data_IF_795432485439
#
_entry.id   IF_795432485439
#
_cell.length_a   1.000
_cell.length_b   1.000
_cell.length_c   1.000
_cell.angle_alpha   90.00
_cell.angle_beta   90.00
_cell.angle_gamma   90.00
#
_symmetry.space_group_name_H-M   'P 1'
#
loop_
_entity.id
_entity.type
_entity.pdbx_description
1 polymer ?
#
# COMPACT_ATOMS: atom_id res chain seq x y z
N UNK A 1 -45.65 -24.52 12.26
CA UNK A 1 -45.36 -22.90 12.24
C UNK A 1 -44.31 -23.14 11.62
N UNK A 2 -44.29 -22.27 10.60
CA UNK A 2 -43.27 -21.94 9.49
C UNK A 2 -42.34 -20.35 9.29
N UNK A 3 -41.28 -20.43 9.61
CA UNK A 3 -40.00 -19.28 9.62
C UNK A 3 -40.37 -18.96 8.63
N UNK A 4 -40.64 -17.54 8.42
CA UNK A 4 -40.20 -16.94 7.08
C UNK A 4 -38.85 -17.15 6.55
N UNK A 5 -38.17 -17.55 5.80
CA UNK A 5 -37.03 -17.28 5.01
C UNK A 5 -37.36 -16.27 4.50
N UNK A 6 -37.00 -14.96 5.12
CA UNK A 6 -36.60 -13.55 4.18
C UNK A 6 -34.83 -13.28 4.07
N UNK A 7 -34.81 -13.99 2.80
CA UNK A 7 -33.70 -13.82 2.12
C UNK A 7 -33.33 -12.11 2.09
N UNK A 8 -32.36 -11.54 2.77
CA UNK A 8 -31.48 -10.68 2.43
C UNK A 8 -30.01 -10.60 2.06
N UNK A 9 -30.43 -10.91 0.59
CA UNK A 9 -29.13 -11.14 -0.46
C UNK A 9 -28.28 -9.94 0.09
N UNK A 10 -26.57 -10.71 0.10
CA UNK A 10 -25.58 -9.70 0.48
C UNK A 10 -25.70 -8.65 -0.51
N UNK A 11 -25.71 -8.06 0.16
CA UNK A 11 -25.02 -6.31 -0.29
C UNK A 11 -24.58 -6.00 0.96
N UNK A 12 -23.30 -6.35 1.14
CA UNK A 12 -22.73 -5.66 2.27
C UNK A 12 -21.48 -5.64 1.78
N UNK A 13 -21.34 -5.22 0.67
CA UNK A 13 -20.20 -4.56 0.45
C UNK A 13 -19.72 -3.19 0.81
N UNK A 14 -19.03 -2.68 1.54
CA UNK A 14 -19.07 -1.76 2.03
C UNK A 14 -18.91 -0.28 1.00
N UNK A 15 -19.53 0.32 0.91
CA UNK A 15 -19.57 1.28 -0.02
C UNK A 15 -17.52 2.31 -0.21
N UNK A 16 -17.52 2.63 -1.15
CA UNK A 16 -15.89 3.14 -1.21
C UNK A 16 -15.98 4.11 0.09
N UNK A 17 -14.35 4.30 0.28
CA UNK A 17 -14.08 4.82 1.63
C UNK A 17 -14.36 6.92 1.08
N UNK A 18 -14.79 7.07 2.52
CA UNK A 18 -15.83 8.42 2.30
C UNK A 18 -14.47 9.23 1.97
N UNK A 19 -14.80 10.36 0.49
CA UNK A 19 -13.49 11.20 0.68
C UNK A 19 -13.32 12.08 1.68
N UNK A 20 -13.70 12.39 2.76
CA UNK A 20 -13.56 12.96 3.51
C UNK A 20 -12.33 12.20 4.48
N UNK A 21 -12.20 10.97 4.48
CA UNK A 21 -11.25 10.36 5.40
C UNK A 21 -9.83 10.38 4.73
N UNK A 22 -9.69 10.88 3.42
CA UNK A 22 -8.24 11.33 2.64
C UNK A 22 -7.43 12.62 3.79
N UNK A 23 -8.35 13.41 4.15
CA UNK A 23 -8.10 14.46 5.38
C UNK A 23 -7.60 14.24 6.80
N UNK A 24 -8.02 12.97 7.16
CA UNK A 24 -7.32 12.26 8.00
C UNK A 24 -6.34 11.51 8.03
N UNK A 25 -6.27 11.08 6.84
CA UNK A 25 -4.84 9.90 6.28
C UNK A 25 -3.76 10.95 5.90
N UNK A 26 -3.70 12.38 5.27
CA UNK A 26 -2.42 12.90 4.99
C UNK A 26 -2.25 13.36 6.24
N UNK A 27 -2.22 14.12 6.96
CA UNK A 27 -1.28 14.55 8.41
C UNK A 27 -0.28 13.28 9.11
N UNK A 28 -1.21 11.57 8.69
CA UNK A 28 0.05 10.60 9.44
C UNK A 28 0.91 10.17 8.60
N UNK A 29 1.07 10.29 7.39
CA UNK A 29 2.01 10.06 6.17
C UNK A 29 3.33 10.19 6.25
N UNK A 30 3.68 11.22 7.03
CA UNK A 30 5.19 11.28 7.24
C UNK A 30 5.62 10.67 8.92
N UNK A 31 4.89 10.20 9.68
CA UNK A 31 4.84 9.14 10.68
C UNK A 31 4.47 7.95 9.87
N UNK A 32 3.89 7.59 9.17
CA UNK A 32 3.73 6.43 8.69
C UNK A 32 5.35 5.72 7.87
N UNK A 33 5.65 7.00 7.07
CA UNK A 33 6.86 6.34 6.41
C UNK A 33 8.50 6.18 7.10
N UNK A 34 8.33 6.81 8.54
CA UNK A 34 9.04 6.69 9.32
C UNK A 34 8.75 5.60 10.09
N UNK A 35 7.42 4.91 10.96
CA UNK A 35 7.40 3.49 11.06
C UNK A 35 7.35 2.30 10.10
N UNK A 36 7.40 2.63 8.91
CA UNK A 36 7.22 1.38 7.86
C UNK A 36 9.06 1.46 7.69
N UNK A 37 9.56 2.53 7.58
CA UNK A 37 11.26 2.49 7.19
C UNK A 37 12.08 1.19 8.25
N UNK A 38 11.18 1.43 9.84
CA UNK A 38 12.02 1.08 11.12
C UNK A 38 11.47 -0.63 10.86
N UNK A 39 10.02 -0.66 10.59
CA UNK A 39 9.98 -1.75 10.43
C UNK A 39 10.75 -2.99 9.33
N UNK A 40 10.56 -2.52 8.12
CA UNK A 40 11.67 -3.06 6.70
C UNK A 40 12.98 -3.18 7.10
N UNK A 41 13.62 -2.04 7.86
CA UNK A 41 14.66 -2.22 7.52
C UNK A 41 15.08 -3.71 8.90
N UNK A 42 14.09 -3.80 9.43
CA UNK A 42 14.24 -4.70 11.26
C UNK A 42 14.49 -6.39 10.26
N UNK A 43 13.35 -6.44 9.35
CA UNK A 43 12.62 -7.36 8.87
C UNK A 43 13.04 -7.74 7.47
N UNK A 44 13.93 -7.28 6.74
CA UNK A 44 14.87 -7.59 5.56
C UNK A 44 16.06 -6.52 5.79
N UNK A 45 17.29 -7.33 6.17
CA UNK A 45 18.13 -7.20 6.27
C UNK A 45 19.06 -6.36 4.76
N UNK A 46 18.86 -7.06 3.48
CA UNK A 46 19.00 -6.29 1.89
C UNK A 46 18.72 -5.36 2.21
N UNK A 47 17.13 -4.26 2.80
CA UNK A 47 17.20 -3.24 2.99
C UNK A 47 17.39 -2.14 3.52
N UNK A 48 17.79 -2.40 4.63
CA UNK A 48 18.79 -2.11 5.38
C UNK A 48 20.17 -1.31 5.10
N UNK A 49 21.11 -1.56 4.47
CA UNK A 49 21.63 -0.79 3.58
C UNK A 49 21.31 0.37 2.45
N UNK A 50 20.29 -0.14 2.08
CA UNK A 50 19.82 0.79 1.32
C UNK A 50 18.89 2.27 1.97
N UNK A 51 18.07 1.74 3.17
CA UNK A 51 17.59 2.63 4.00
C UNK A 51 18.26 3.41 4.99
N UNK A 52 19.64 3.23 5.15
CA UNK A 52 21.03 3.89 5.92
C UNK A 52 22.08 4.10 4.51
N UNK A 53 21.51 4.06 3.52
CA UNK A 53 22.56 4.23 2.32
C UNK A 53 22.37 5.47 1.60
N UNK A 54 23.51 5.93 0.65
CA UNK A 54 22.43 7.14 -0.14
C UNK A 54 21.58 7.39 -0.81
N UNK A 55 20.97 6.25 -1.30
CA UNK A 55 19.89 6.16 -1.84
C UNK A 55 18.36 6.27 -0.44
N UNK A 56 18.76 6.37 0.20
CA UNK A 56 17.45 6.23 1.63
C UNK A 56 16.56 7.56 0.99
N UNK A 57 16.98 8.65 0.62
CA UNK A 57 16.06 9.80 0.51
C UNK A 57 15.10 9.68 -1.13
N UNK A 58 15.88 8.77 -1.80
CA UNK A 58 14.96 8.50 -2.97
C UNK A 58 14.12 7.37 -2.67
N UNK A 59 14.11 6.24 -1.88
CA UNK A 59 13.21 5.33 -1.38
C UNK A 59 12.44 5.76 -0.89
N UNK A 60 12.55 6.68 0.25
CA UNK A 60 11.82 7.46 1.09
C UNK A 60 11.20 8.24 0.97
N UNK A 61 11.40 9.32 -0.70
CA UNK A 61 9.98 9.70 -1.89
C UNK A 61 9.61 8.73 -2.71
N UNK A 62 9.84 7.73 -2.93
CA UNK A 62 9.41 6.35 -3.55
C UNK A 62 7.76 6.24 -2.38
N UNK A 63 8.43 5.78 -1.06
CA UNK A 63 7.45 5.43 -0.52
C UNK A 63 6.30 6.50 -0.19
N UNK A 64 6.82 7.63 0.20
CA UNK A 64 5.89 8.81 0.33
C UNK A 64 4.60 9.13 -1.09
N UNK A 65 5.37 9.19 -2.21
CA UNK A 65 4.51 8.77 -3.22
C UNK A 65 3.68 7.58 -3.62
N UNK A 66 3.62 6.10 -2.98
CA UNK A 66 3.18 5.32 -3.31
C UNK A 66 1.76 5.77 -2.09
N UNK A 67 2.28 6.39 -0.73
CA UNK A 67 1.20 6.13 0.19
C UNK A 67 0.63 7.67 -0.30
N UNK A 68 0.63 8.63 -0.52
CA UNK A 68 -0.09 10.05 -1.23
C UNK A 68 -0.66 9.04 -2.19
N UNK A 69 -0.27 8.54 -2.81
CA UNK A 69 -1.24 7.24 -4.03
C UNK A 69 -2.36 7.08 -3.52
N UNK A 70 -2.17 6.47 -2.98
CA UNK A 70 -3.43 5.93 -1.91
C UNK A 70 -4.58 6.87 -1.65
N UNK A 71 -3.67 7.88 -0.90
CA UNK A 71 -4.58 8.44 0.14
C UNK A 71 -5.70 9.75 -1.37
N UNK A 72 -4.76 9.78 -2.30
CA UNK A 72 -5.13 10.89 -3.99
C UNK A 72 -6.27 10.13 -4.33
N UNK A 73 -6.13 8.22 -4.28
CA UNK A 73 -7.22 7.76 -4.85
C UNK A 73 -8.68 7.98 -3.59
N UNK A 74 -8.35 7.71 -2.46
CA UNK A 74 -9.84 8.43 -2.26
C UNK A 74 -10.35 9.52 -2.01
N UNK A 75 -9.30 10.20 -1.83
CA UNK A 75 -9.92 11.61 -1.95
C UNK A 75 -10.59 11.66 -3.37
N UNK A 76 -10.01 11.05 -4.77
CA UNK A 76 -10.83 11.35 -6.22
C UNK A 76 -10.13 9.74 -6.63
N UNK A 77 -11.47 9.23 -6.93
CA UNK A 77 -11.23 8.32 -7.54
C UNK A 77 -11.10 8.60 -8.62
N UNK A 78 -11.12 9.47 -9.40
CA UNK A 78 -11.19 9.76 -10.77
C UNK A 78 -9.40 10.58 -11.31
N UNK A 79 -8.49 10.32 -10.25
CA UNK A 79 -7.16 11.07 -10.25
C UNK A 79 -6.43 9.62 -10.96
N UNK A 80 -5.61 10.43 -12.15
CA UNK A 80 -4.81 10.13 -12.85
C UNK A 80 -3.83 9.05 -11.80
N UNK A 81 -3.38 7.20 -12.16
CA UNK A 81 -2.79 6.56 -11.75
C UNK A 81 -0.96 6.80 -12.46
N UNK A 82 -1.01 7.20 -13.54
CA UNK A 82 -0.14 7.01 -14.50
C UNK A 82 1.19 6.98 -13.57
N UNK A 83 1.82 8.57 -12.81
CA UNK A 83 3.30 8.84 -12.18
C UNK A 83 3.08 7.41 -11.17
N UNK A 84 2.07 6.89 -10.26
CA UNK A 84 2.12 6.04 -9.38
C UNK A 84 2.42 4.54 -9.81
N UNK A 85 1.69 4.30 -11.11
CA UNK A 85 2.19 2.68 -12.04
C UNK A 85 3.64 2.81 -12.18
N UNK A 86 4.16 3.52 -12.73
CA UNK A 86 5.14 3.73 -13.54
C UNK A 86 6.32 3.88 -12.02
N UNK A 87 6.02 4.27 -11.15
CA UNK A 87 6.76 4.25 -10.13
C UNK A 87 6.93 2.83 -9.49
N UNK A 88 6.25 2.63 -9.21
CA UNK A 88 5.57 0.59 -8.78
C UNK A 88 6.48 -0.24 -10.01
N UNK A 89 6.51 -0.31 -11.04
CA UNK A 89 6.81 -0.56 -11.84
C UNK A 89 8.82 -0.94 -11.89
N UNK A 90 9.08 0.71 -11.98
CA UNK A 90 10.40 1.00 -11.71
C UNK A 90 10.83 0.35 -10.51
N UNK A 91 10.19 0.24 -9.02
CA UNK A 91 10.58 -0.99 -8.18
C UNK A 91 10.82 -2.29 -8.31
N UNK A 92 10.07 -2.46 -8.88
CA UNK A 92 10.27 -4.10 -9.92
C UNK A 92 11.68 -4.18 -10.86
N UNK A 93 11.88 -3.39 -11.90
CA UNK A 93 13.07 -3.23 -12.64
C UNK A 93 14.20 -2.99 -11.55
N UNK A 94 14.34 -2.07 -10.42
CA UNK A 94 15.34 -1.62 -9.76
C UNK A 94 15.66 -3.10 -9.09
N UNK A 95 14.98 -4.40 -8.48
CA UNK A 95 14.87 -5.41 -7.79
C UNK A 95 15.84 -5.84 -9.05
N UNK A 96 14.93 -6.42 -10.08
CA UNK A 96 15.80 -7.13 -11.46
C UNK A 96 17.50 -7.18 -11.52
N UNK A 97 17.35 -5.78 -11.78
CA UNK A 97 19.25 -5.48 -11.86
C UNK A 97 19.41 -5.69 -10.44
N UNK A 98 19.20 -5.62 -9.30
CA UNK A 98 20.14 -6.20 -8.72
C UNK A 98 20.08 -7.28 -7.81
N UNK A 99 19.92 -8.40 -9.03
CA UNK A 99 19.52 -9.68 -8.72
C UNK A 99 18.51 -10.08 -7.73
N UNK A 100 17.95 -8.73 -6.88
CA UNK A 100 17.18 -9.46 -5.67
C UNK A 100 15.56 -10.28 -6.11
N UNK A 101 14.88 -10.39 -5.32
CA UNK A 101 14.06 -11.65 -5.06
C UNK A 101 12.78 -10.98 -5.04
N UNK A 102 12.12 -9.87 -6.52
CA UNK A 102 10.96 -9.67 -5.83
C UNK A 102 9.74 -9.89 -5.22
N UNK A 103 10.16 -11.42 -4.27
CA UNK A 103 9.52 -11.90 -2.84
C UNK A 103 9.32 -10.86 -1.89
N UNK A 104 10.88 -10.44 -1.66
CA UNK A 104 11.08 -9.25 -1.21
C UNK A 104 10.42 -7.90 -0.64
N UNK A 105 10.20 -7.57 -2.27
CA UNK A 105 9.78 -6.36 -2.32
C UNK A 105 8.10 -6.64 -1.79
N UNK A 106 7.21 -7.41 -2.56
CA UNK A 106 6.44 -7.70 -2.40
C UNK A 106 5.99 -8.00 -0.76
N UNK A 107 6.92 -8.91 0.00
CA UNK A 107 6.59 -8.81 1.61
C UNK A 107 6.94 -7.47 2.19
N UNK A 108 7.55 -7.04 2.57
CA UNK A 108 7.57 -5.23 2.42
C UNK A 108 6.10 -4.48 1.81
N UNK A 109 5.60 -4.92 0.97
CA UNK A 109 4.24 -4.08 0.88
C UNK A 109 3.62 -4.42 1.93
N UNK A 110 3.63 -5.61 2.14
CA UNK A 110 2.50 -6.57 2.95
C UNK A 110 3.21 -6.09 4.58
N UNK A 111 3.84 -5.76 4.93
CA UNK A 111 4.55 -5.12 5.87
C UNK A 111 3.82 -4.18 6.59
N UNK A 112 4.32 -3.24 5.17
CA UNK A 112 3.79 -1.87 5.33
C UNK A 112 2.21 -1.13 5.56
N UNK A 113 1.19 -2.25 4.92
CA UNK A 113 -0.22 -2.82 4.79
C UNK A 113 -0.10 -2.39 6.75
N UNK A 114 0.29 -3.79 6.67
CA UNK A 114 0.05 -4.22 8.55
C UNK A 114 0.65 -3.07 9.00
N UNK A 115 1.63 -2.10 8.82
CA UNK A 115 2.09 -0.90 9.91
C UNK A 115 0.88 0.27 9.70
N UNK A 116 0.35 0.41 8.47
CA UNK A 116 -0.78 1.28 8.15
C UNK A 116 -2.45 0.94 8.75
N UNK A 117 -2.19 -0.94 8.92
CA UNK A 117 -3.73 -1.19 9.61
C UNK A 117 -3.56 -1.09 11.00
N UNK A 118 -2.54 -1.20 11.70
CA UNK A 118 -2.19 -0.97 13.22
C UNK A 118 -2.32 0.71 13.65
N UNK A 119 -2.12 1.85 12.75
CA UNK A 119 -2.01 3.22 12.67
C UNK A 119 -3.66 3.44 12.62
N UNK A 120 -4.17 3.20 11.44
CA UNK A 120 -5.99 2.95 11.31
C UNK A 120 -6.52 2.88 12.54
N UNK A 121 -6.37 1.63 13.38
CA UNK A 121 -6.59 1.19 14.40
C UNK A 121 -6.64 2.21 15.78
N UNK A 122 -5.29 2.90 15.81
CA UNK A 122 -5.47 3.72 16.78
C UNK A 122 -6.23 5.27 16.59
N UNK A 123 -5.70 5.19 15.06
CA UNK A 123 -7.13 6.72 14.98
C UNK A 123 -8.08 6.33 14.68
N UNK A 124 -8.92 4.94 14.56
CA UNK A 124 -10.34 4.85 14.79
C UNK A 124 -10.55 4.75 16.69
N UNK A 125 -9.92 4.93 17.57
CA UNK A 125 -9.83 5.22 19.15
C UNK A 125 -10.36 6.66 19.03
N UNK A 126 -9.40 7.19 18.54
CA UNK A 126 -8.93 8.78 18.59
C UNK A 126 -10.09 9.66 18.36
N UNK A 127 -10.63 9.30 16.75
CA UNK A 127 -11.62 9.72 16.32
C UNK A 127 -13.01 9.18 16.22
N UNK A 128 -13.20 8.23 16.52
CA UNK A 128 -14.27 7.55 16.99
C UNK A 128 -14.54 7.10 15.55
N UNK A 129 -13.88 6.65 14.74
CA UNK A 129 -14.54 5.76 13.24
C UNK A 129 -14.67 4.83 13.75
N UNK A 130 -15.97 4.44 12.94
CA UNK A 130 -16.70 3.30 12.65
C UNK A 130 -16.04 1.76 12.35
N UNK A 131 -16.67 0.69 13.29
CA UNK A 131 -15.84 -0.37 12.75
C UNK A 131 -16.10 -0.74 11.31
N UNK A 132 -17.34 -0.59 10.28
CA UNK A 132 -17.31 -0.34 9.01
C UNK A 132 -16.29 0.42 8.23
N UNK A 133 -16.11 1.78 8.75
CA UNK A 133 -15.09 2.55 8.17
C UNK A 133 -13.93 1.55 7.95
N UNK A 134 -13.74 1.23 9.23
CA UNK A 134 -11.80 0.75 9.38
C UNK A 134 -11.87 -0.49 8.47
N UNK A 135 -13.16 -1.46 8.33
CA UNK A 135 -13.18 -2.53 7.48
C UNK A 135 -13.29 -2.32 5.85
N UNK A 136 -14.16 -1.41 5.96
CA UNK A 136 -13.82 -0.82 4.17
C UNK A 136 -12.27 -0.19 3.73
N UNK A 137 -11.65 0.44 4.82
CA UNK A 137 -10.32 0.91 4.55
C UNK A 137 -9.26 -0.22 4.70
N UNK A 138 -9.62 -1.04 5.32
CA UNK A 138 -8.85 -2.50 5.24
C UNK A 138 -8.45 -3.21 3.49
N UNK A 139 -10.16 -3.22 3.06
CA UNK A 139 -10.65 -3.97 1.74
C UNK A 139 -9.90 -3.23 1.07
N UNK A 140 -10.03 -1.84 0.83
CA UNK A 140 -9.34 -0.97 -0.10
C UNK A 140 -7.69 -0.97 0.10
N UNK A 141 -6.87 -1.20 0.97
CA UNK A 141 -5.92 -1.03 1.19
C UNK A 141 -5.35 -2.50 0.89
N UNK A 142 -6.06 -3.60 1.14
CA UNK A 142 -5.48 -4.72 0.36
C UNK A 142 -5.45 -4.99 -1.24
N UNK A 143 -6.91 -4.39 -1.63
CA UNK A 143 -7.03 -4.01 -2.87
C UNK A 143 -6.14 -3.31 -4.14
N UNK A 144 -5.18 -1.66 -3.18
CA UNK A 144 -3.95 -1.27 -3.55
C UNK A 144 -2.99 -2.04 -3.11
N UNK A 145 -3.11 -2.83 -2.09
CA UNK A 145 -1.21 -3.81 -2.29
C UNK A 145 -1.48 -5.15 -3.51
N UNK A 146 -2.30 -5.90 -3.82
CA UNK A 146 -2.68 -6.46 -5.50
C UNK A 146 -1.95 -5.76 -6.34
N UNK A 147 -2.60 -4.26 -6.44
CA UNK A 147 -1.68 -3.48 -7.74
C UNK A 147 -0.17 -3.17 -7.32
N UNK A 148 0.39 -2.98 -6.57
CA UNK A 148 1.54 -2.61 -6.17
C UNK A 148 2.21 -4.12 -6.29
N UNK A 149 2.06 -4.99 -6.27
CA UNK A 149 2.43 -6.45 -6.41
C UNK A 149 2.44 -6.83 -7.98
N UNK A 150 1.52 -6.60 -8.68
CA UNK A 150 0.99 -6.70 -9.78
C UNK A 150 2.41 -5.79 -10.73
N UNK A 151 2.33 -4.21 -10.51
CA UNK A 151 2.72 -3.81 -11.28
C UNK A 151 4.45 -3.53 -10.77
N UNK A 152 4.63 -3.78 -9.75
CA UNK A 152 5.91 -4.28 -9.48
C UNK A 152 6.84 -5.38 -10.56
N UNK A 153 5.50 -6.74 -10.27
CA UNK A 153 5.97 -7.81 -11.10
C UNK A 153 6.68 -7.64 -12.97
N UNK A 154 5.02 -6.93 -13.26
CA UNK A 154 5.67 -6.21 -14.85
C UNK A 154 6.43 -5.50 -14.84
N UNK A 155 7.49 -4.50 -14.19
CA UNK A 155 8.18 -4.53 -14.18
C UNK A 155 9.47 -5.01 -14.24
N UNK A 156 9.54 -6.04 -13.13
CA UNK A 156 10.21 -6.87 -12.57
C UNK A 156 10.53 -7.43 -14.21
N UNK A 157 9.67 -8.28 -14.91
CA UNK A 157 9.89 -9.27 -16.01
C UNK A 157 10.08 -8.41 -17.23
N UNK A 158 9.55 -6.91 -16.86
CA UNK A 158 10.12 -6.34 -18.49
C UNK A 158 11.78 -6.59 -18.15
N UNK A 159 12.66 -6.06 -17.29
CA UNK A 159 14.12 -5.48 -16.84
C UNK A 159 14.72 -7.10 -17.05
N UNK A 160 14.01 -8.31 -16.52
CA UNK A 160 14.65 -9.75 -16.64
C UNK A 160 14.58 -10.09 -18.44
N UNK A 161 13.63 -9.57 -18.99
CA UNK A 161 13.71 -9.72 -20.23
C UNK A 161 14.53 -9.28 -21.21
N UNK A 162 14.61 -7.93 -20.82
CA UNK A 162 15.89 -7.11 -21.48
C UNK A 162 17.43 -7.48 -21.06
N UNK A 163 17.71 -7.81 -20.20
CA UNK A 163 18.83 -8.37 -19.55
C UNK A 163 19.21 -10.03 -20.25
N UNK A 164 18.06 -10.44 -21.07
CA UNK A 164 18.83 -12.19 -21.64
C UNK A 164 18.84 -11.90 -23.21
N UNK A 165 19.18 -10.78 -23.60
CA UNK A 165 19.10 -10.15 -25.57
C UNK A 165 20.60 -9.86 -25.43
#
# INVERSE_FOLDING_TARGET
>A
MQLPTRTTEVEDSPGPLPREFARIMRPEIPGLIKEIGVEVTRAFPEYAGLLDGPDEAAIRQGVEKSLNGFVDRVADPGASTASRDELLRKFGRVEAYEGRDLNTLQSAYRLGARVALRRAKSLGRRFDLSPELLLTFAEALFSYIGELEALSLEGYMEARAGAGG
#
